data_IF_828843265087
#
_entry.id   IF_828843265087
#
_cell.length_a   1.000
_cell.length_b   1.000
_cell.length_c   1.000
_cell.angle_alpha   90.00
_cell.angle_beta   90.00
_cell.angle_gamma   90.00
#
_symmetry.space_group_name_H-M   'P 1'
#
loop_
_entity.id
_entity.type
_entity.pdbx_description
1 polymer ?
#
# COMPACT_ATOMS: atom_id res chain seq x y z
N UNK A 1 -3.39 21.83 6.86
CA UNK A 1 -2.23 20.34 7.60
C UNK A 1 -1.64 19.51 7.10
N UNK A 2 -0.85 18.72 6.91
CA UNK A 2 -0.12 17.52 6.18
C UNK A 2 -1.66 16.22 6.81
N UNK A 3 -1.62 16.45 8.43
CA UNK A 3 -1.75 15.42 9.24
C UNK A 3 -3.02 15.73 9.84
N UNK A 4 -3.73 16.67 9.02
CA UNK A 4 -5.19 17.53 9.93
C UNK A 4 -6.26 16.56 10.46
N UNK A 5 -6.51 15.63 9.14
CA UNK A 5 -7.26 14.47 9.35
C UNK A 5 -7.12 13.39 10.51
N UNK A 6 -6.00 13.40 10.89
CA UNK A 6 -5.77 12.27 11.70
C UNK A 6 -5.28 13.22 12.85
N UNK A 7 -4.83 14.08 12.96
CA UNK A 7 -4.86 15.20 14.54
C UNK A 7 -6.47 15.22 14.96
N UNK A 8 -7.17 15.74 14.18
CA UNK A 8 -8.29 16.65 14.52
C UNK A 8 -8.73 15.06 15.17
N UNK A 9 -8.72 13.89 15.30
CA UNK A 9 -9.24 12.82 16.09
C UNK A 9 -9.24 12.58 17.62
N UNK A 10 -7.94 12.73 17.50
CA UNK A 10 -6.27 12.69 18.38
C UNK A 10 -7.46 13.47 19.88
N UNK A 11 -7.64 14.62 19.52
CA UNK A 11 -7.88 15.77 20.34
C UNK A 11 -9.45 16.16 20.30
N UNK A 12 -10.14 16.85 21.11
CA UNK A 12 -11.44 17.85 21.21
C UNK A 12 -11.09 19.08 20.73
N UNK A 13 -9.57 19.61 20.82
CA UNK A 13 -9.38 21.48 21.23
C UNK A 13 -9.04 21.27 19.19
N UNK A 14 -8.62 22.53 18.93
CA UNK A 14 -8.80 22.96 17.93
C UNK A 14 -7.06 22.66 17.58
N UNK A 15 -6.43 22.52 15.97
CA UNK A 15 -5.29 21.93 15.53
C UNK A 15 -3.99 23.36 15.87
N UNK A 16 -2.74 23.91 16.30
CA UNK A 16 -2.35 24.69 16.09
C UNK A 16 -1.24 24.27 15.34
N UNK A 17 -1.29 25.58 14.44
CA UNK A 17 -0.04 25.24 13.22
C UNK A 17 1.01 26.34 13.33
N UNK A 18 1.91 25.65 14.00
CA UNK A 18 2.92 26.60 14.44
C UNK A 18 3.77 27.35 13.50
N UNK A 19 4.05 26.88 12.34
CA UNK A 19 4.62 27.75 11.15
C UNK A 19 3.40 28.96 10.58
N UNK A 20 2.81 29.32 11.04
CA UNK A 20 1.73 30.30 10.67
C UNK A 20 1.30 31.34 12.47
N UNK A 21 1.63 30.29 13.23
CA UNK A 21 1.37 31.03 14.47
C UNK A 21 2.94 31.31 15.52
N UNK A 22 2.82 32.40 15.48
CA UNK A 22 3.95 33.10 16.07
C UNK A 22 4.15 33.55 17.41
N UNK A 23 2.49 33.26 18.20
CA UNK A 23 1.80 33.65 19.69
C UNK A 23 2.91 32.62 20.44
N UNK A 24 3.11 33.01 21.60
CA UNK A 24 3.64 32.16 22.97
C UNK A 24 2.05 31.05 23.56
N UNK A 25 2.17 30.08 23.21
CA UNK A 25 0.89 29.40 24.16
C UNK A 25 1.18 28.58 24.93
N UNK A 26 0.91 29.03 26.25
CA UNK A 26 1.44 27.93 27.44
C UNK A 26 0.13 27.31 27.90
N UNK A 27 0.46 25.88 27.91
CA UNK A 27 -0.32 24.59 28.53
C UNK A 27 -0.37 24.30 29.96
N UNK A 28 -1.26 24.40 31.01
CA UNK A 28 -1.40 23.87 32.28
C UNK A 28 -0.13 22.68 32.32
N UNK A 29 -0.74 21.43 30.96
CA UNK A 29 0.13 20.19 31.43
C UNK A 29 0.13 19.61 29.88
N UNK A 30 1.15 18.73 29.74
CA UNK A 30 1.35 17.99 27.84
C UNK A 30 1.22 16.73 28.09
N UNK A 31 0.80 16.38 27.11
CA UNK A 31 0.68 14.22 27.24
C UNK A 31 1.82 14.25 26.24
N UNK A 32 2.91 13.47 26.85
CA UNK A 32 3.96 13.06 26.08
C UNK A 32 4.13 11.58 25.51
N UNK A 33 3.70 11.02 24.65
CA UNK A 33 3.79 9.58 24.47
C UNK A 33 5.18 9.17 24.59
N UNK A 34 5.66 8.34 24.78
CA UNK A 34 6.67 7.94 25.77
C UNK A 34 7.29 6.42 25.12
N UNK A 35 5.45 5.90 24.89
CA UNK A 35 5.31 4.35 25.02
C UNK A 35 5.77 4.12 23.31
N UNK A 36 6.64 3.47 23.34
CA UNK A 36 7.27 2.61 21.97
C UNK A 36 7.06 0.92 22.39
N UNK A 37 6.59 -0.27 21.65
CA UNK A 37 6.34 -1.42 21.11
C UNK A 37 7.37 -2.20 20.82
N UNK A 38 7.60 -1.40 19.11
CA UNK A 38 8.32 -1.53 18.50
C UNK A 38 8.58 -1.29 17.04
N UNK A 39 9.27 -0.84 15.87
CA UNK A 39 8.93 -0.70 14.69
C UNK A 39 7.51 -1.05 13.74
N UNK A 40 6.56 0.11 14.24
CA UNK A 40 5.15 0.14 13.54
C UNK A 40 4.09 -1.33 13.73
N UNK A 41 4.42 -1.68 14.94
CA UNK A 41 3.66 -2.87 15.99
C UNK A 41 3.24 -1.88 16.94
N UNK A 42 1.83 -2.39 17.47
CA UNK A 42 1.23 -2.64 18.41
C UNK A 42 1.13 -3.72 19.31
N UNK A 43 1.64 -3.81 20.22
CA UNK A 43 1.22 -5.37 21.67
C UNK A 43 0.16 -4.93 22.07
N UNK A 44 -0.95 -5.91 21.94
CA UNK A 44 -1.95 -5.69 22.61
C UNK A 44 -1.58 -5.75 24.33
N UNK A 45 -1.50 -6.81 24.62
CA UNK A 45 -1.14 -7.21 26.12
C UNK A 45 -0.16 -5.63 27.29
N UNK A 46 0.39 -4.67 26.23
CA UNK A 46 0.80 -3.92 27.05
C UNK A 46 -0.34 -2.45 26.91
N UNK A 47 -1.26 -2.66 26.01
CA UNK A 47 -2.16 -1.57 25.85
C UNK A 47 -3.28 -1.63 26.55
N UNK A 48 -3.74 -0.50 27.40
CA UNK A 48 -5.12 -0.44 27.72
C UNK A 48 -6.17 -0.80 26.96
N UNK A 49 -6.77 -1.91 27.28
CA UNK A 49 -8.41 -2.03 26.06
C UNK A 49 -7.50 -2.90 25.39
N UNK A 50 -6.77 -3.93 25.46
CA UNK A 50 -6.13 -4.82 24.42
C UNK A 50 -5.90 -4.07 22.93
N UNK A 51 -5.88 -2.91 22.64
CA UNK A 51 -5.59 -2.37 21.59
C UNK A 51 -4.81 -2.70 20.55
N UNK A 52 -4.72 -3.05 19.32
CA UNK A 52 -3.64 -3.53 18.40
C UNK A 52 -3.48 -2.62 17.27
N UNK A 53 -2.72 -3.43 16.33
CA UNK A 53 -2.47 -2.56 14.88
C UNK A 53 -3.87 -2.51 14.07
N UNK A 54 -4.90 -3.55 14.64
CA UNK A 54 -6.38 -3.48 13.53
C UNK A 54 -6.83 -2.44 14.10
N UNK A 55 -6.99 -1.92 15.97
CA UNK A 55 -7.58 -0.44 15.75
C UNK A 55 -7.23 0.44 15.38
N UNK A 56 -6.40 0.77 15.13
CA UNK A 56 -4.99 1.85 14.41
C UNK A 56 -5.64 1.57 13.13
N UNK A 57 -6.18 0.63 12.36
CA UNK A 57 -6.69 0.79 11.18
C UNK A 57 -7.71 1.23 10.91
N UNK A 58 -8.33 0.68 11.96
CA UNK A 58 -9.34 1.25 12.13
C UNK A 58 -10.14 3.12 12.20
N UNK A 59 -8.94 3.61 13.31
CA UNK A 59 -8.77 4.75 13.48
C UNK A 59 -8.38 5.26 12.31
N UNK A 60 -7.64 5.32 11.32
CA UNK A 60 -7.47 5.57 10.25
C UNK A 60 -9.15 5.64 9.59
N UNK A 61 -9.57 4.58 8.93
CA UNK A 61 -10.90 4.60 8.54
C UNK A 61 -11.83 5.91 9.17
N UNK A 62 -11.62 6.30 10.24
CA UNK A 62 -12.71 7.31 10.39
C UNK A 62 -12.04 8.42 10.21
N UNK A 63 -11.04 8.03 10.08
CA UNK A 63 -9.92 9.73 10.01
C UNK A 63 -9.87 10.21 8.67
N UNK A 64 -10.14 9.68 7.54
CA UNK A 64 -9.97 10.27 6.26
C UNK A 64 -11.29 10.10 5.28
N UNK A 65 -12.39 8.78 6.46
CA UNK A 65 -13.55 8.85 5.56
C UNK A 65 -14.47 10.27 5.38
N UNK A 66 -14.45 11.05 6.11
CA UNK A 66 -15.19 12.62 6.12
C UNK A 66 -14.58 12.75 4.62
N UNK A 67 -13.40 12.91 4.67
CA UNK A 67 -12.76 13.76 3.40
C UNK A 67 -12.85 12.84 2.39
N UNK A 68 -12.60 11.42 2.36
CA UNK A 68 -13.39 10.33 1.19
C UNK A 68 -14.38 11.18 0.35
N UNK A 69 -15.29 11.27 1.27
CA UNK A 69 -17.03 10.70 1.04
C UNK A 69 -17.26 12.75 0.40
N UNK A 70 -16.69 13.28 0.81
CA UNK A 70 -17.07 14.90 0.73
C UNK A 70 -16.12 15.46 -0.46
N UNK A 71 -15.23 14.75 -0.86
CA UNK A 71 -14.18 15.50 -1.65
C UNK A 71 -14.36 14.63 -3.34
N UNK A 72 -15.04 14.16 -3.78
CA UNK A 72 -15.41 13.53 -5.35
C UNK A 72 -16.80 13.09 -5.26
N UNK A 73 -17.23 13.48 -6.58
CA UNK A 73 -18.49 13.06 -7.16
C UNK A 73 -17.95 11.69 -7.83
N UNK A 74 -18.70 10.39 -7.87
CA UNK A 74 -17.96 9.46 -8.80
C UNK A 74 -18.40 9.54 -10.34
N UNK A 75 -17.07 9.97 -10.71
CA UNK A 75 -16.87 10.51 -11.92
C UNK A 75 -16.76 9.30 -13.03
N UNK A 76 -17.37 7.94 -12.46
CA UNK A 76 -17.08 6.65 -12.79
C UNK A 76 -18.51 6.43 -13.74
N UNK A 77 -19.70 6.58 -13.10
CA UNK A 77 -21.21 6.84 -13.45
C UNK A 77 -21.59 7.60 -14.82
N UNK A 78 -21.11 8.63 -15.06
CA UNK A 78 -21.10 9.41 -16.25
C UNK A 78 -21.22 8.87 -17.71
N UNK A 79 -20.81 7.89 -17.97
CA UNK A 79 -20.54 7.70 -19.69
C UNK A 79 -22.07 6.95 -20.03
N UNK A 80 -22.73 6.89 -19.46
CA UNK A 80 -24.29 6.30 -20.04
C UNK A 80 -25.58 6.54 -20.46
N UNK A 81 -25.98 8.08 -19.81
CA UNK A 81 -26.99 8.51 -19.70
C UNK A 81 -26.80 10.21 -20.55
N UNK A 82 -25.81 10.41 -21.44
CA UNK A 82 -26.26 11.26 -23.06
C UNK A 82 -25.74 10.69 -24.04
N UNK A 83 -26.58 10.03 -24.61
CA UNK A 83 -27.39 9.70 -25.94
C UNK A 83 -28.84 9.29 -26.22
N UNK A 84 -29.59 10.26 -26.24
CA UNK A 84 -30.96 9.70 -26.31
C UNK A 84 -31.45 10.81 -26.32
N UNK A 85 -31.50 11.70 -27.06
CA UNK A 85 -32.19 12.61 -27.10
C UNK A 85 -31.86 13.24 -28.71
N UNK A 86 -32.29 12.99 -29.56
CA UNK A 86 -32.91 13.23 -30.93
C UNK A 86 -32.98 12.29 -32.07
N UNK A 87 -34.04 11.89 -32.29
CA UNK A 87 -34.52 11.60 -33.25
C UNK A 87 -35.83 10.88 -33.22
N UNK A 88 -37.05 11.80 -33.47
CA UNK A 88 -38.58 11.18 -33.53
C UNK A 88 -38.81 11.35 -35.36
N UNK A 89 -39.26 9.81 -35.55
CA UNK A 89 -39.90 9.45 -36.95
C UNK A 89 -40.60 7.61 -36.48
N UNK A 90 -41.72 7.77 -36.79
CA UNK A 90 -42.58 6.68 -36.19
C UNK A 90 -42.46 5.20 -37.00
N UNK A 91 -41.98 4.18 -36.65
CA UNK A 91 -42.59 3.16 -37.41
C UNK A 91 -42.60 1.85 -36.82
N UNK A 92 -43.82 1.21 -36.89
CA UNK A 92 -44.77 -0.24 -35.81
C UNK A 92 -43.68 -1.27 -36.31
N UNK A 93 -42.91 -2.14 -35.31
CA UNK A 93 -42.60 -3.54 -35.64
C UNK A 93 -42.58 -4.19 -33.72
N UNK A 94 -43.38 -4.49 -33.58
CA UNK A 94 -43.68 -5.97 -32.41
C UNK A 94 -42.21 -5.70 -31.45
N UNK A 95 -43.20 -5.79 -30.32
CA UNK A 95 -43.02 -6.37 -28.78
C UNK A 95 -42.16 -7.33 -28.61
N UNK A 96 -40.70 -7.67 -28.56
CA UNK A 96 -39.72 -8.94 -27.69
C UNK A 96 -40.00 -8.23 -26.08
N UNK A 97 -40.71 -8.78 -25.05
CA UNK A 97 -40.14 -8.59 -23.81
C UNK A 97 -38.94 -9.13 -23.69
N UNK A 98 -37.41 -8.60 -23.37
CA UNK A 98 -36.05 -8.65 -22.94
C UNK A 98 -36.58 -8.94 -21.60
N UNK A 99 -36.39 -10.38 -20.70
CA UNK A 99 -36.25 -10.81 -19.82
C UNK A 99 -35.13 -9.92 -18.83
N UNK A 100 -35.33 -9.14 -17.70
CA UNK A 100 -34.16 -8.89 -16.93
C UNK A 100 -33.45 -9.68 -15.72
N UNK A 101 -32.83 -10.45 -16.48
CA UNK A 101 -31.93 -11.51 -15.53
C UNK A 101 -30.39 -11.88 -16.02
N UNK A 102 -29.82 -11.08 -16.67
CA UNK A 102 -28.49 -10.79 -17.02
C UNK A 102 -27.75 -9.87 -16.06
N UNK A 103 -27.92 -10.55 -14.67
CA UNK A 103 -26.29 -9.86 -14.49
C UNK A 103 -25.18 -10.28 -14.75
N UNK A 104 -24.74 -10.36 -15.56
CA UNK A 104 -23.25 -10.54 -15.75
C UNK A 104 -22.66 -10.73 -14.42
N UNK A 105 -22.29 -11.71 -13.68
CA UNK A 105 -21.06 -11.09 -12.62
C UNK A 105 -19.76 -11.11 -13.17
N UNK A 106 -19.51 -9.68 -13.61
CA UNK A 106 -17.77 -9.42 -14.20
C UNK A 106 -17.05 -9.69 -13.43
N UNK A 107 -16.31 -10.68 -13.85
CA UNK A 107 -14.89 -10.61 -13.66
C UNK A 107 -14.22 -9.54 -12.64
N UNK A 108 -13.85 -9.24 -11.65
CA UNK A 108 -12.95 -8.02 -11.61
C UNK A 108 -11.55 -7.78 -11.21
N UNK A 109 -10.66 -7.45 -12.23
CA UNK A 109 -9.32 -7.20 -12.01
C UNK A 109 -8.58 -6.76 -11.04
N UNK A 110 -7.72 -7.24 -9.92
CA UNK A 110 -7.47 -6.96 -9.05
C UNK A 110 -6.62 -5.48 -9.19
N UNK A 111 -6.70 -4.70 -8.36
CA UNK A 111 -5.67 -3.32 -8.33
C UNK A 111 -4.34 -3.52 -8.09
N UNK A 112 -3.03 -3.17 -8.53
CA UNK A 112 -2.02 -3.33 -8.08
C UNK A 112 -1.65 -1.62 -7.78
N UNK A 113 -0.94 -1.32 -6.73
CA UNK A 113 -0.01 -0.15 -6.49
C UNK A 113 1.13 0.03 -6.27
N UNK A 114 2.08 0.67 -7.90
CA UNK A 114 3.28 0.39 -7.42
C UNK A 114 3.72 1.70 -6.77
N UNK A 115 4.78 1.28 -5.70
CA UNK A 115 5.65 2.98 -5.03
C UNK A 115 6.42 3.00 -5.91
N UNK A 116 6.61 4.36 -6.25
CA UNK A 116 7.47 4.58 -7.38
C UNK A 116 8.34 5.67 -6.28
N UNK A 117 10.06 6.02 -6.94
CA UNK A 117 11.02 6.34 -6.02
C UNK A 117 11.25 6.93 -6.86
N UNK A 118 11.70 8.55 -6.62
CA UNK A 118 13.18 8.93 -7.17
C UNK A 118 14.29 9.27 -6.14
N UNK A 119 15.31 9.13 -7.39
CA UNK A 119 17.01 9.34 -6.00
C UNK A 119 17.26 7.73 -5.53
N UNK A 120 16.81 7.47 -4.44
CA UNK A 120 17.42 6.19 -3.97
C UNK A 120 16.52 5.32 -3.83
N UNK A 121 17.18 4.16 -4.04
CA UNK A 121 16.47 2.98 -4.08
C UNK A 121 15.43 2.99 -4.84
N UNK A 122 15.55 3.16 -6.39
CA UNK A 122 14.30 3.47 -7.33
C UNK A 122 14.63 2.11 -8.45
N UNK A 123 13.77 1.89 -8.51
CA UNK A 123 13.14 0.37 -9.40
C UNK A 123 13.44 1.28 -10.89
N UNK A 124 15.21 0.83 -11.56
CA UNK A 124 15.51 1.52 -12.35
C UNK A 124 14.75 0.99 -13.83
N UNK A 125 14.24 -0.19 -13.91
CA UNK A 125 13.05 -1.19 -14.63
C UNK A 125 11.52 -1.24 -14.76
N UNK A 126 10.99 -0.12 -13.91
CA UNK A 126 9.60 -0.09 -13.46
C UNK A 126 8.47 0.02 -14.72
N UNK A 127 8.69 0.21 -15.63
CA UNK A 127 8.16 0.25 -16.91
C UNK A 127 8.47 -1.04 -16.88
N UNK A 128 9.04 -1.71 -17.05
CA UNK A 128 8.69 -3.30 -17.23
C UNK A 128 7.88 -4.04 -16.09
N UNK A 129 8.03 -3.77 -15.13
CA UNK A 129 7.51 -3.89 -14.05
C UNK A 129 5.68 -3.69 -14.43
N UNK A 130 5.62 -2.80 -14.59
CA UNK A 130 4.13 -2.23 -14.74
C UNK A 130 3.88 -3.04 -16.17
N UNK A 131 4.22 -3.41 -17.64
CA UNK A 131 3.96 -3.97 -18.46
C UNK A 131 3.74 -5.34 -18.15
N UNK A 132 4.44 -5.85 -17.09
CA UNK A 132 4.34 -7.48 -16.74
C UNK A 132 3.11 -7.60 -16.06
N UNK A 133 2.41 -6.76 -15.10
CA UNK A 133 1.67 -6.66 -14.30
C UNK A 133 0.72 -6.06 -14.97
N UNK A 134 0.62 -5.67 -16.19
CA UNK A 134 -0.13 -5.41 -17.34
C UNK A 134 -0.73 -6.34 -17.88
N UNK A 135 0.39 -6.73 -18.36
CA UNK A 135 -0.21 -8.21 -19.52
C UNK A 135 -0.17 -9.84 -18.16
N UNK A 136 -0.44 -9.49 -17.13
CA UNK A 136 -1.08 -10.67 -16.72
C UNK A 136 -2.69 -10.60 -15.88
N UNK A 137 -2.85 -9.05 -16.44
CA UNK A 137 -4.47 -8.58 -15.71
C UNK A 137 -4.53 -8.10 -14.87
N UNK A 138 -3.66 -7.28 -13.73
CA UNK A 138 -3.55 -6.20 -12.99
C UNK A 138 -4.37 -5.14 -13.71
N UNK A 139 -5.16 -3.59 -12.95
CA UNK A 139 -5.34 -2.71 -13.36
C UNK A 139 -3.96 -2.32 -12.73
N UNK A 140 -2.86 -1.38 -13.03
CA UNK A 140 -2.29 -1.17 -12.06
C UNK A 140 -2.21 0.18 -11.92
N UNK A 141 -1.66 1.09 -11.49
CA UNK A 141 -1.61 2.23 -10.82
C UNK A 141 0.08 2.47 -10.09
N UNK A 142 0.48 3.75 -11.07
CA UNK A 142 1.99 3.98 -10.70
C UNK A 142 1.81 5.45 -9.24
N UNK A 143 2.05 4.79 -8.11
CA UNK A 143 2.13 6.38 -6.86
C UNK A 143 3.48 6.73 -6.92
N UNK A 144 3.95 7.82 -6.78
CA UNK A 144 4.78 8.59 -6.41
C UNK A 144 4.48 9.50 -5.31
N UNK A 145 4.56 9.37 -3.72
CA UNK A 145 4.47 9.64 -3.23
C UNK A 145 4.48 11.14 -2.65
N UNK A 146 3.81 11.88 -2.70
CA UNK A 146 4.37 13.57 -2.35
C UNK A 146 3.62 13.63 -0.98
N UNK A 147 3.94 14.37 0.11
CA UNK A 147 3.84 14.82 1.57
C UNK A 147 2.42 15.26 1.78
N UNK A 148 1.63 15.91 0.81
CA UNK A 148 0.82 16.84 0.97
C UNK A 148 -0.52 15.75 0.51
N UNK A 149 -0.58 14.68 0.24
CA UNK A 149 -1.95 14.38 -0.48
C UNK A 149 -2.10 12.95 0.51
N UNK A 150 -2.22 12.67 1.58
CA UNK A 150 -2.89 11.30 2.77
C UNK A 150 -4.01 11.15 1.83
N UNK A 151 -4.81 11.99 1.95
CA UNK A 151 -6.27 11.29 1.70
C UNK A 151 -6.72 10.69 0.82
N UNK A 152 -5.63 11.40 -0.16
CA UNK A 152 -5.91 10.99 -1.65
C UNK A 152 -5.05 8.95 -1.98
N UNK A 153 -4.02 9.40 -1.27
CA UNK A 153 -3.18 8.30 -1.04
C UNK A 153 -4.00 6.96 -0.42
N UNK A 154 -4.70 7.39 1.03
CA UNK A 154 -5.52 6.34 1.81
C UNK A 154 -6.66 5.73 0.82
N UNK A 155 -7.38 6.53 0.13
CA UNK A 155 -8.15 5.76 -0.49
C UNK A 155 -7.81 5.63 -1.77
N UNK A 156 -6.69 5.58 -2.48
CA UNK A 156 -6.50 4.74 -3.57
C UNK A 156 -5.86 3.67 -2.66
N UNK A 157 -4.88 3.31 -1.64
CA UNK A 157 -4.20 1.93 -1.63
C UNK A 157 -5.27 1.56 -0.53
N UNK A 158 -6.07 2.38 -0.06
CA UNK A 158 -7.35 0.85 0.84
C UNK A 158 -8.30 0.21 -0.19
N UNK A 159 -8.10 0.92 -1.74
CA UNK A 159 -9.30 0.32 -2.87
C UNK A 159 -8.27 -0.57 -3.75
N UNK A 160 -7.17 -1.05 -2.86
CA UNK A 160 -6.21 -1.83 -3.72
C UNK A 160 -6.06 -3.17 -3.08
N UNK A 161 -5.75 -4.24 -4.22
CA UNK A 161 -5.84 -5.60 -3.44
C UNK A 161 -3.98 -6.09 -3.51
N UNK A 162 -3.50 -5.40 -3.91
CA UNK A 162 -1.67 -5.31 -3.99
C UNK A 162 -0.82 -4.58 -4.09
N UNK A 163 0.13 -4.15 -3.21
CA UNK A 163 0.90 -3.11 -3.24
C UNK A 163 2.51 -3.63 -3.62
N UNK A 164 2.84 -2.89 -4.21
CA UNK A 164 4.94 -2.98 -4.76
C UNK A 164 5.48 -2.28 -4.28
N UNK A 165 6.40 -2.31 -3.37
CA UNK A 165 7.23 -1.03 -2.82
C UNK A 165 8.57 -1.65 -2.77
N UNK A 166 9.87 -0.92 -2.89
CA UNK A 166 11.15 -0.54 -1.91
C UNK A 166 11.03 -0.37 -1.01
N UNK A 167 12.19 -1.15 -0.20
CA UNK A 167 11.70 -0.67 1.16
C UNK A 167 12.26 0.24 1.60
N UNK A 168 11.49 1.29 2.49
CA UNK A 168 11.54 2.46 3.00
C UNK A 168 10.82 3.09 3.35
N UNK A 169 10.72 4.52 3.98
CA UNK A 169 9.40 5.31 4.85
C UNK A 169 8.21 5.20 3.78
N UNK A 170 8.81 5.48 2.26
CA UNK A 170 7.30 5.24 1.69
C UNK A 170 6.81 4.41 1.91
N UNK A 171 7.19 3.06 2.11
CA UNK A 171 6.46 1.99 1.81
C UNK A 171 5.08 1.82 3.26
N UNK A 172 5.39 2.72 4.30
CA UNK A 172 5.09 2.59 5.45
C UNK A 172 3.37 3.14 5.28
N UNK A 173 2.77 3.86 4.00
CA UNK A 173 2.16 3.63 3.37
C UNK A 173 0.89 2.43 3.54
N UNK A 174 1.52 1.10 3.37
CA UNK A 174 1.08 0.06 3.60
C UNK A 174 -0.28 -0.56 4.77
N UNK A 175 0.32 0.68 5.92
CA UNK A 175 -1.05 0.62 7.34
C UNK A 175 -2.52 1.25 6.25
N UNK A 176 -2.42 1.69 5.06
CA UNK A 176 -3.65 1.88 4.51
C UNK A 176 -4.38 0.78 3.99
N UNK A 177 -3.60 -0.37 3.39
CA UNK A 177 -4.29 -1.21 2.92
C UNK A 177 -5.45 -2.13 3.37
N UNK A 178 -6.31 -2.38 2.76
CA UNK A 178 -7.36 -3.72 3.96
C UNK A 178 -6.53 -4.81 4.20
N UNK A 179 -6.98 -5.09 4.99
CA UNK A 179 -6.65 -6.56 5.56
C UNK A 179 -6.83 -7.59 4.47
N UNK A 180 -5.68 -9.01 4.60
CA UNK A 180 -6.16 -9.58 3.33
C UNK A 180 -5.77 -8.96 2.24
N UNK A 181 -4.98 -7.81 2.15
CA UNK A 181 -4.39 -7.39 0.93
C UNK A 181 -2.98 -7.93 0.80
N UNK A 182 -2.31 -7.88 -0.54
CA UNK A 182 -0.68 -8.56 -0.38
C UNK A 182 0.30 -7.15 -0.57
N UNK A 183 1.14 -7.15 0.32
CA UNK A 183 2.41 -6.14 0.39
C UNK A 183 3.69 -7.10 -0.31
N UNK A 184 4.07 -6.79 -1.22
CA UNK A 184 5.51 -7.13 -2.12
C UNK A 184 6.58 -6.23 -1.56
N UNK A 185 7.12 -6.66 -0.71
CA UNK A 185 8.47 -5.56 -0.22
C UNK A 185 9.90 -6.28 -1.32
N UNK A 186 10.28 -5.29 -2.17
CA UNK A 186 11.54 -5.29 -2.75
C UNK A 186 12.83 -4.76 -1.55
N UNK A 187 13.45 -6.14 -1.43
CA UNK A 187 14.58 -5.83 0.17
C UNK A 187 15.53 -6.06 -0.67
N UNK A 188 16.24 -4.41 -0.57
CA UNK A 188 17.81 -4.17 -1.22
C UNK A 188 18.84 -4.98 -0.43
N UNK A 189 19.79 -4.80 -0.81
CA UNK A 189 21.10 -5.28 0.12
C UNK A 189 21.43 -5.02 1.27
N UNK A 190 21.79 -5.51 2.34
CA UNK A 190 21.95 -5.00 3.63
C UNK A 190 20.72 -4.44 4.61
N UNK A 191 20.19 -4.90 3.67
CA UNK A 191 18.37 -4.66 4.53
C UNK A 191 17.65 -5.63 5.34
N UNK A 192 17.98 -6.97 5.30
CA UNK A 192 17.10 -8.02 6.28
C UNK A 192 16.64 -7.72 7.43
N UNK A 193 17.09 -7.54 8.04
CA UNK A 193 16.73 -7.63 9.71
C UNK A 193 15.87 -6.26 9.78
N UNK A 194 15.80 -5.14 9.63
CA UNK A 194 14.73 -4.22 9.35
C UNK A 194 13.98 -4.32 8.27
N UNK A 195 13.80 -4.82 7.11
CA UNK A 195 12.56 -5.42 6.65
C UNK A 195 11.77 -6.16 6.89
N UNK A 196 12.10 -7.40 7.73
CA UNK A 196 11.52 -7.56 8.71
C UNK A 196 10.63 -6.90 9.85
N UNK A 197 11.65 -6.52 10.57
CA UNK A 197 11.16 -5.65 11.81
C UNK A 197 10.10 -4.49 11.26
N UNK A 198 10.28 -3.81 10.77
CA UNK A 198 9.60 -2.65 9.88
C UNK A 198 8.40 -2.73 9.44
N UNK A 199 8.39 -3.96 8.52
CA UNK A 199 7.43 -4.02 7.74
C UNK A 199 6.68 -5.43 7.47
N UNK A 200 7.56 -6.41 7.58
CA UNK A 200 7.09 -8.11 7.19
C UNK A 200 6.14 -8.70 8.73
N UNK A 201 6.91 -8.10 9.57
CA UNK A 201 5.94 -8.40 10.91
C UNK A 201 4.62 -7.74 10.89
N UNK A 202 4.92 -6.08 11.01
CA UNK A 202 4.01 -5.29 10.83
C UNK A 202 2.88 -5.42 10.10
N UNK A 203 2.84 -5.88 8.63
CA UNK A 203 2.25 -6.54 7.64
C UNK A 203 1.17 -7.50 8.16
N UNK A 204 1.95 -8.52 8.70
CA UNK A 204 1.14 -9.80 8.90
C UNK A 204 0.16 -9.80 10.46
N UNK A 205 0.43 -8.84 11.50
CA UNK A 205 -0.40 -8.06 12.09
C UNK A 205 -1.37 -7.00 12.09
N UNK A 206 -1.08 -6.45 10.65
CA UNK A 206 -1.98 -6.01 10.20
C UNK A 206 -3.23 -7.00 9.21
N UNK A 207 -3.12 -7.89 9.15
CA UNK A 207 -3.79 -8.84 8.17
C UNK A 207 -3.33 -9.34 7.10
N UNK A 208 -2.27 -8.72 6.42
CA UNK A 208 -2.23 -8.20 5.07
C UNK A 208 -1.24 -9.69 5.08
N UNK A 209 -1.08 -10.19 3.41
CA UNK A 209 -0.08 -11.01 2.92
C UNK A 209 0.98 -10.94 2.08
N UNK A 210 2.17 -10.96 3.28
CA UNK A 210 3.36 -10.30 3.16
C UNK A 210 4.26 -11.19 2.28
N UNK A 211 4.87 -10.69 1.47
CA UNK A 211 6.07 -11.14 0.77
C UNK A 211 7.17 -10.53 0.53
N UNK A 212 8.67 -10.86 0.74
CA UNK A 212 9.83 -9.92 0.68
C UNK A 212 10.28 -10.60 -0.70
N UNK A 213 10.84 -9.89 -1.94
CA UNK A 213 11.31 -9.84 -2.52
C UNK A 213 12.95 -9.34 -2.16
N UNK A 214 14.03 -10.78 -1.34
CA UNK A 214 15.09 -10.18 -1.55
C UNK A 214 15.95 -10.58 -2.89
N UNK A 215 16.64 -9.25 -3.06
CA UNK A 215 17.57 -8.96 -4.54
C UNK A 215 18.80 -9.54 -4.41
N UNK A 216 19.19 -10.12 -5.45
CA UNK A 216 20.62 -10.75 -5.78
C UNK A 216 21.35 -9.30 -6.03
N UNK A 217 23.00 -9.17 -5.44
CA UNK A 217 23.93 -8.57 -5.91
C UNK A 217 24.18 -7.71 -7.29
N UNK A 218 23.73 -8.91 -8.14
CA UNK A 218 23.51 -8.24 -10.05
C UNK A 218 22.24 -7.62 -10.33
N UNK A 219 21.09 -7.36 -8.83
CA UNK A 219 20.02 -6.43 -9.21
C UNK A 219 20.33 -5.18 -8.45
N UNK A 220 21.44 -5.25 -8.08
CA UNK A 220 21.90 -3.95 -7.37
C UNK A 220 22.52 -3.30 -7.89
N UNK A 221 22.46 -1.99 -8.05
CA UNK A 221 23.87 -0.79 -8.99
C UNK A 221 25.26 -0.86 -7.95
N UNK A 222 25.32 -1.37 -6.73
CA UNK A 222 26.59 -2.00 -6.20
C UNK A 222 27.15 -2.12 -7.03
N UNK A 223 26.88 -3.25 -7.86
CA UNK A 223 27.03 -5.02 -8.38
C UNK A 223 28.10 -4.20 -9.54
N UNK A 224 28.04 -2.82 -9.35
CA UNK A 224 29.10 -2.19 -10.44
C UNK A 224 29.72 -0.82 -10.00
N UNK A 225 29.88 -0.89 -8.77
CA UNK A 225 30.56 -0.10 -7.83
C UNK A 225 31.71 -0.10 -7.14
N UNK A 226 31.16 -1.86 -6.58
CA UNK A 226 32.30 -2.79 -6.10
C UNK A 226 32.95 -4.15 -6.90
N UNK A 227 33.98 -4.22 -6.28
CA UNK A 227 34.30 -5.88 -6.49
C UNK A 227 33.32 -6.93 -6.30
N UNK A 228 33.64 -7.65 -7.21
CA UNK A 228 32.33 -8.95 -6.60
C UNK A 228 32.77 -9.72 -5.62
N UNK A 229 33.91 -10.05 -4.65
CA UNK A 229 34.54 -10.33 -3.73
C UNK A 229 33.86 -9.65 -2.72
N UNK A 230 33.77 -7.75 -2.42
CA UNK A 230 33.83 -7.19 -1.58
C UNK A 230 32.87 -7.11 -0.70
N UNK A 231 32.84 -7.33 0.73
CA UNK A 231 31.68 -7.62 1.79
C UNK A 231 30.81 -6.97 1.40
N UNK A 232 30.39 -5.75 0.80
CA UNK A 232 29.07 -4.98 0.63
C UNK A 232 28.39 -5.94 -0.14
N UNK A 233 28.83 -6.26 -1.05
CA UNK A 233 28.06 -6.92 -2.06
C UNK A 233 27.76 -8.72 -1.50
N UNK A 234 29.30 -9.76 -0.99
CA UNK A 234 29.19 -10.95 -0.65
C UNK A 234 28.92 -10.85 0.95
N UNK A 235 28.85 -10.16 1.75
CA UNK A 235 28.46 -10.12 3.24
C UNK A 235 28.21 -8.76 4.02
N UNK A 236 26.50 -8.38 3.54
CA UNK A 236 26.37 -7.32 4.09
C UNK A 236 26.09 -6.85 5.61
N UNK A 237 26.94 -6.85 6.15
CA UNK A 237 26.99 -6.69 7.91
C UNK A 237 26.85 -5.33 8.26
N UNK A 238 25.67 -5.56 9.46
CA UNK A 238 26.23 -4.10 10.20
C UNK A 238 25.48 -2.88 10.12
N UNK A 239 24.36 -2.39 10.96
CA UNK A 239 23.48 -0.80 10.87
C UNK A 239 24.22 0.35 10.60
N UNK A 240 25.59 0.32 11.75
CA UNK A 240 26.30 1.22 11.71
C UNK A 240 26.99 1.87 9.85
N UNK A 241 27.12 1.29 9.23
CA UNK A 241 27.41 1.19 7.96
C UNK A 241 26.65 1.24 6.82
N UNK A 242 24.80 1.14 7.04
CA UNK A 242 23.83 0.43 6.26
C UNK A 242 23.24 1.60 5.39
N UNK A 243 22.83 2.60 6.52
CA UNK A 243 22.37 3.64 5.68
C UNK A 243 23.40 4.59 4.61
N UNK A 244 23.93 4.68 4.78
CA UNK A 244 24.83 5.45 3.58
C UNK A 244 25.15 4.66 2.13
N UNK A 245 25.39 3.32 2.94
CA UNK A 245 25.80 2.38 1.06
C UNK A 245 24.22 1.62 0.46
N UNK A 246 23.57 1.54 1.57
CA UNK A 246 22.55 0.51 1.07
C UNK A 246 21.22 0.94 0.96
N UNK A 247 21.16 2.37 1.85
CA UNK A 247 19.58 2.82 1.89
C UNK A 247 19.85 4.18 0.99
N UNK A 248 21.00 4.66 0.61
CA UNK A 248 21.65 5.88 0.30
C UNK A 248 21.69 5.85 -1.09
N UNK A 249 22.83 4.41 -1.64
CA UNK A 249 23.57 4.88 -2.86
C UNK A 249 22.98 3.79 -3.85
N UNK A 250 21.99 2.86 -2.85
CA UNK A 250 21.65 1.52 -4.05
C UNK A 250 20.37 1.84 -4.84
N UNK A 251 20.48 1.42 -6.22
CA UNK A 251 18.99 1.55 -6.99
C UNK A 251 19.22 -0.01 -7.25
N UNK A 252 17.44 -0.50 -7.68
CA UNK A 252 17.57 -1.58 -8.03
C UNK A 252 16.83 -1.87 -9.65
N UNK A 253 17.26 -3.22 -10.29
CA UNK A 253 17.03 -3.76 -11.47
C UNK A 253 16.67 -5.08 -10.97
N UNK A 254 15.34 -4.88 -11.22
CA UNK A 254 14.32 -6.03 -10.74
C UNK A 254 15.02 -7.31 -12.00
N UNK A 255 15.19 -8.55 -11.37
CA UNK A 255 14.99 -9.75 -12.40
C UNK A 255 13.32 -10.27 -12.50
N UNK A 256 12.94 -10.19 -13.64
CA UNK A 256 11.47 -10.04 -14.03
C UNK A 256 11.30 -11.40 -14.38
N UNK A 257 12.03 -12.24 -14.37
CA UNK A 257 12.03 -14.07 -14.61
C UNK A 257 11.60 -14.35 -13.10
N UNK A 258 12.44 -13.72 -12.08
CA UNK A 258 12.15 -14.18 -10.78
C UNK A 258 11.00 -13.84 -9.90
N UNK A 259 10.68 -12.24 -10.50
CA UNK A 259 10.09 -11.70 -10.05
C UNK A 259 8.57 -11.67 -10.28
N UNK A 260 8.51 -11.97 -11.53
CA UNK A 260 6.73 -12.50 -12.57
C UNK A 260 6.02 -14.00 -11.64
N UNK A 261 7.62 -15.12 -11.06
CA UNK A 261 6.72 -15.91 -10.28
C UNK A 261 5.93 -15.25 -8.65
N UNK A 262 6.87 -14.60 -8.08
CA UNK A 262 5.73 -13.73 -7.00
C UNK A 262 4.74 -13.10 -7.53
N UNK A 263 5.03 -12.00 -8.22
CA UNK A 263 3.56 -11.51 -8.86
C UNK A 263 2.69 -12.18 -9.54
N UNK A 264 2.98 -13.49 -9.95
CA UNK A 264 1.67 -14.63 -10.56
C UNK A 264 1.39 -14.93 -9.02
N UNK A 265 1.62 -14.79 -7.77
CA UNK A 265 1.31 -15.82 -6.63
C UNK A 265 0.19 -14.65 -5.60
N UNK A 266 0.79 -13.33 -6.08
CA UNK A 266 -0.53 -12.45 -5.54
C UNK A 266 -1.36 -12.42 -6.53
N UNK A 267 -1.14 -12.08 -7.92
CA UNK A 267 -2.43 -12.51 -8.91
C UNK A 267 -3.36 -13.03 -8.37
N UNK A 268 -3.04 -14.43 -8.36
CA UNK A 268 -3.92 -15.82 -7.94
C UNK A 268 -4.59 -15.29 -6.67
N UNK A 269 -4.00 -15.32 -5.49
CA UNK A 269 -4.14 -14.58 -4.14
C UNK A 269 -5.78 -13.75 -4.24
N UNK A 270 -5.27 -12.56 -4.68
CA UNK A 270 -6.00 -11.26 -4.52
C UNK A 270 -7.61 -11.92 -6.06
N UNK A 271 -7.05 -11.98 -6.95
CA UNK A 271 -7.94 -13.03 -7.92
C UNK A 271 -9.06 -13.56 -7.44
N UNK A 272 -8.87 -14.11 -7.14
CA UNK A 272 -9.65 -15.16 -5.87
C UNK A 272 -10.35 -14.77 -5.02
N UNK A 273 -9.31 -13.72 -4.05
CA UNK A 273 -10.24 -13.52 -2.99
C UNK A 273 -11.17 -12.27 -3.07
N UNK A 274 -11.34 -11.28 -4.66
CA UNK A 274 -12.17 -10.37 -4.93
C UNK A 274 -13.50 -11.05 -5.52
N UNK A 275 -12.87 -12.18 -6.61
CA UNK A 275 -14.33 -13.06 -7.42
C UNK A 275 -14.50 -13.99 -6.32
N UNK A 276 -14.67 -14.35 -4.92
CA UNK A 276 -15.44 -15.14 -4.26
C UNK A 276 -15.00 -16.56 -4.00
N UNK A 277 -13.96 -16.42 -4.00
CA UNK A 277 -12.91 -17.89 -3.96
C UNK A 277 -12.25 -18.41 -2.99
N UNK A 278 -12.31 -16.70 -1.99
CA UNK A 278 -11.35 -17.22 -0.48
C UNK A 278 -12.32 -16.65 0.26
N UNK A 279 -12.55 -16.95 1.26
CA UNK A 279 -12.90 -16.07 2.53
C UNK A 279 -12.13 -16.07 3.37
N UNK A 280 -12.23 -14.95 3.67
CA UNK A 280 -11.11 -14.61 5.05
C UNK A 280 -10.94 -14.95 6.17
N UNK A 281 -12.43 -15.81 6.58
CA UNK A 281 -12.62 -16.47 8.08
C UNK A 281 -12.09 -17.87 7.95
N UNK A 282 -11.70 -18.28 7.03
CA UNK A 282 -10.78 -19.58 7.14
C UNK A 282 -9.23 -19.58 7.33
N UNK A 283 -8.62 -17.99 7.06
CA UNK A 283 -7.27 -18.11 7.29
C UNK A 283 -7.13 -17.70 8.48
N UNK A 284 -7.61 -17.03 9.37
CA UNK A 284 -7.49 -16.77 10.87
C UNK A 284 -7.87 -18.36 11.90
N UNK A 285 -8.07 -19.23 11.59
CA UNK A 285 -7.91 -20.68 11.78
C UNK A 285 -6.40 -21.36 11.89
N UNK A 286 -6.06 -21.29 10.38
CA UNK A 286 -4.71 -21.31 10.39
C UNK A 286 -3.71 -20.94 11.26
N UNK A 287 -3.59 -19.64 11.60
CA UNK A 287 -2.62 -19.04 12.77
C UNK A 287 -2.89 -19.36 13.71
N UNK A 288 -3.80 -20.61 14.26
CA UNK A 288 -4.05 -21.38 15.97
C UNK A 288 -3.16 -22.35 15.59
N UNK A 289 -2.03 -22.94 15.09
CA UNK A 289 -1.48 -24.28 14.80
C UNK A 289 -0.05 -24.33 14.19
N UNK A 290 0.73 -23.19 15.26
CA UNK A 290 1.96 -23.16 14.98
C UNK A 290 2.59 -22.27 16.38
#
# INVERSE_FOLDING_TARGET
>A
MKYENILSRLSNYPLIDFAGDKRTHCFPDAIVGLKIHDDLTVAPSLMKGNKSILNFRHFLDRAYQPRIKGSIPDKEQGVQLKLNQSASVPTLGRSMKINKDDQKHQVKKPKLVILSRSGSRALVNEDCLVKMAEDMGFRVEVLRPKRTELAKMYRLLNKSEVMVGVHGAALTHFLFLKPGSVLIQVIPLGTDSPAETCFGKPARELGLKYIGYKISPRESSLYNEYDQDDPVLTNPKGWQYTMEIYLDRQNVSLDMRRFHKLLLQAYDYSFKKINGQISYNQTTDLFKLC
#
